data_IF_512179665937
#
_entry.id   IF_512179665937
#
_cell.length_a   1.000
_cell.length_b   1.000
_cell.length_c   1.000
_cell.angle_alpha   90.00
_cell.angle_beta   90.00
_cell.angle_gamma   90.00
#
_symmetry.space_group_name_H-M   'P 1'
#
loop_
_entity.id
_entity.type
_entity.pdbx_description
1 polymer ?
#
# COMPACT_ATOMS: atom_id res chain seq x y z
N UNK A 1 15.51 28.10 6.21
CA UNK A 1 14.66 27.28 7.12
C UNK A 1 16.07 25.89 7.14
N UNK A 2 16.30 25.52 7.92
CA UNK A 2 17.49 23.98 8.16
C UNK A 2 16.43 23.24 8.95
N UNK A 3 16.93 21.90 8.03
CA UNK A 3 16.21 20.85 8.39
C UNK A 3 16.61 19.89 9.01
N UNK A 4 16.74 19.16 10.45
CA UNK A 4 17.42 18.57 11.46
C UNK A 4 17.65 16.72 10.54
N UNK A 5 16.24 16.88 9.87
CA UNK A 5 16.08 15.67 8.72
C UNK A 5 15.97 16.00 7.74
N UNK A 6 16.44 15.99 6.33
CA UNK A 6 16.29 15.92 5.39
C UNK A 6 16.18 14.82 4.12
N UNK A 7 15.26 14.55 3.31
CA UNK A 7 15.53 13.73 2.60
C UNK A 7 16.12 13.77 1.28
N UNK A 8 17.02 13.04 0.87
CA UNK A 8 17.71 13.30 -0.16
C UNK A 8 17.14 13.59 -1.38
N UNK A 9 15.83 13.12 -1.78
CA UNK A 9 15.07 13.94 -2.57
C UNK A 9 14.20 15.05 -2.06
N UNK A 10 13.89 16.01 -2.52
CA UNK A 10 13.57 17.39 -1.86
C UNK A 10 11.86 16.94 -2.32
N UNK A 11 11.53 16.24 -3.07
CA UNK A 11 10.30 15.91 -3.27
C UNK A 11 9.43 15.59 -1.95
N UNK A 12 9.71 14.50 -1.08
CA UNK A 12 9.64 13.59 -0.43
C UNK A 12 9.81 14.82 1.22
N UNK A 13 10.22 16.26 1.31
CA UNK A 13 9.96 16.89 2.50
C UNK A 13 8.79 17.21 3.29
N UNK A 14 7.61 16.98 2.79
CA UNK A 14 6.50 17.16 3.07
C UNK A 14 5.77 15.98 3.30
N UNK A 15 6.38 14.70 3.12
CA UNK A 15 6.17 13.26 2.85
C UNK A 15 6.62 12.71 4.61
N UNK A 16 7.90 12.89 5.02
CA UNK A 16 8.52 12.49 5.54
C UNK A 16 7.49 13.10 7.52
N UNK A 17 7.21 12.06 8.52
CA UNK A 17 6.61 12.48 9.09
C UNK A 17 5.36 12.71 9.18
N UNK A 18 4.31 12.52 8.33
CA UNK A 18 3.02 11.90 8.04
C UNK A 18 2.47 11.16 8.95
N UNK A 19 1.49 11.78 9.80
CA UNK A 19 0.22 10.87 11.23
C UNK A 19 -0.89 10.98 10.70
N UNK A 20 -1.17 11.27 9.09
CA UNK A 20 -2.58 10.88 8.70
C UNK A 20 -3.21 9.48 9.33
N UNK A 21 -2.29 8.52 8.92
CA UNK A 21 -2.49 7.49 8.90
C UNK A 21 -1.57 6.59 8.73
N UNK A 22 -1.45 5.30 9.03
CA UNK A 22 -0.10 4.06 8.82
C UNK A 22 -0.07 4.12 7.27
N UNK A 23 1.02 4.31 6.99
CA UNK A 23 1.71 3.93 5.20
C UNK A 23 1.28 2.38 4.53
N UNK A 24 1.28 2.15 3.91
CA UNK A 24 0.91 1.23 3.03
C UNK A 24 2.32 0.67 3.66
N UNK A 25 3.53 0.53 3.48
CA UNK A 25 4.29 -0.51 3.71
C UNK A 25 4.07 -0.64 5.52
N UNK A 26 3.73 0.22 6.21
CA UNK A 26 3.23 -0.17 7.73
C UNK A 26 2.56 -1.19 7.51
N UNK A 27 1.54 -1.41 6.87
CA UNK A 27 0.31 -2.44 7.38
C UNK A 27 1.24 -3.88 6.52
N UNK A 28 1.86 -3.83 5.73
CA UNK A 28 2.15 -4.93 5.07
C UNK A 28 2.96 -5.22 5.89
N UNK A 29 3.98 -5.20 6.44
CA UNK A 29 4.90 -5.18 7.59
C UNK A 29 4.02 -6.34 8.33
N UNK A 30 3.63 -5.25 8.98
CA UNK A 30 2.31 -5.80 9.84
C UNK A 30 1.49 -7.44 9.52
N UNK A 31 0.93 -7.20 8.44
CA UNK A 31 0.43 -8.66 7.48
C UNK A 31 1.22 -9.90 7.60
N UNK A 32 2.70 -8.90 6.71
CA UNK A 32 3.31 -10.13 6.76
C UNK A 32 4.18 -10.61 7.94
N UNK A 33 3.94 -10.38 8.92
CA UNK A 33 4.38 -11.15 10.31
C UNK A 33 3.23 -11.31 10.75
N UNK A 34 2.03 -11.15 11.00
CA UNK A 34 0.55 -11.89 11.47
C UNK A 34 -0.10 -12.61 10.80
N UNK A 35 -0.29 -12.47 9.55
CA UNK A 35 -0.73 -13.27 8.53
C UNK A 35 0.21 -13.75 7.35
N UNK A 36 1.58 -14.36 7.47
CA UNK A 36 2.23 -14.76 6.46
C UNK A 36 1.60 -16.28 6.21
N UNK A 37 1.21 -16.90 7.23
CA UNK A 37 0.00 -18.37 7.01
C UNK A 37 -1.03 -18.30 5.98
N UNK A 38 -1.91 -17.19 5.96
CA UNK A 38 -2.97 -17.19 5.28
C UNK A 38 -3.06 -17.59 4.03
N UNK A 39 -2.73 -16.67 3.04
CA UNK A 39 -2.47 -16.95 1.79
C UNK A 39 -0.97 -17.88 1.16
N UNK A 40 -0.75 -18.81 1.79
CA UNK A 40 0.07 -20.01 1.61
C UNK A 40 0.51 -20.58 0.19
N UNK A 41 -1.49 -21.07 -0.17
CA UNK A 41 -1.37 -22.02 -1.08
C UNK A 41 -1.77 -20.88 -2.40
N UNK A 42 -1.84 -19.98 -2.28
CA UNK A 42 -2.22 -18.39 -3.13
C UNK A 42 -1.01 -18.75 -4.64
N UNK A 43 -1.21 -19.08 -5.94
CA UNK A 43 -0.34 -18.31 -6.98
C UNK A 43 -0.42 -17.19 -7.29
N UNK A 44 -1.36 -16.48 -6.49
CA UNK A 44 -1.56 -15.00 -7.29
C UNK A 44 0.10 -14.06 -7.05
N UNK A 45 0.22 -13.30 -7.68
CA UNK A 45 1.39 -12.20 -8.42
C UNK A 45 0.85 -10.96 -8.31
N UNK A 46 1.50 -10.49 -7.26
CA UNK A 46 0.94 -9.23 -6.96
C UNK A 46 2.36 -8.23 -7.69
N UNK A 47 1.66 -7.12 -8.33
CA UNK A 47 2.80 -5.91 -8.95
C UNK A 47 2.94 -4.85 -8.04
N UNK A 48 3.97 -4.00 -8.49
CA UNK A 48 4.28 -2.95 -8.23
C UNK A 48 4.05 -2.79 -6.21
N UNK A 49 4.50 -3.56 -5.92
CA UNK A 49 5.08 -3.97 -4.38
C UNK A 49 3.72 -4.16 -3.83
N UNK A 50 2.14 -4.49 -4.18
CA UNK A 50 1.28 -5.45 -3.76
C UNK A 50 1.69 -6.63 -3.07
N UNK A 51 0.43 -7.01 -2.31
CA UNK A 51 1.08 -8.43 -1.87
C UNK A 51 -0.81 -8.90 -1.39
N UNK A 52 -0.52 -10.87 -1.60
CA UNK A 52 -2.10 -11.26 -1.31
C UNK A 52 -2.82 -10.72 -0.23
N UNK A 53 -4.20 -10.42 -0.37
CA UNK A 53 -4.84 -9.71 0.76
C UNK A 53 -5.25 -10.94 1.64
N UNK A 54 -4.83 -11.05 3.19
CA UNK A 54 -4.91 -11.87 4.28
C UNK A 54 -6.19 -12.08 4.71
N UNK A 55 -6.85 -11.35 4.16
CA UNK A 55 -8.71 -11.38 4.24
C UNK A 55 -9.05 -12.17 2.68
N UNK A 56 -8.45 -12.12 1.91
CA UNK A 56 -9.22 -12.63 0.00
C UNK A 56 -7.59 -13.21 -0.19
N UNK A 57 -7.25 -13.73 -0.37
CA UNK A 57 -6.16 -14.31 -1.00
C UNK A 57 -6.57 -14.55 -2.65
N UNK A 58 -7.17 -13.77 -3.27
CA UNK A 58 -7.79 -14.42 -4.82
C UNK A 58 -7.55 -12.54 -5.10
N UNK A 59 -7.15 -11.74 -4.55
CA UNK A 59 -6.99 -10.47 -4.94
C UNK A 59 -5.55 -9.74 -3.92
N UNK A 60 -5.02 -8.96 -4.97
CA UNK A 60 -3.94 -8.16 -3.81
C UNK A 60 -4.07 -7.44 -3.12
N UNK A 61 -3.67 -6.55 -2.15
CA UNK A 61 -3.68 -5.50 -1.45
C UNK A 61 -2.85 -4.87 -2.32
N UNK A 62 -3.35 -3.33 -2.77
CA UNK A 62 -1.98 -2.54 -3.73
C UNK A 62 -2.00 -0.89 -3.31
N UNK A 63 -0.12 -0.75 -3.10
CA UNK A 63 -0.35 0.33 -2.81
C UNK A 63 -0.96 1.49 -3.65
N UNK A 64 -1.30 2.83 -2.78
CA UNK A 64 -2.14 3.87 -3.54
C UNK A 64 -1.67 4.19 -4.86
N UNK A 65 -2.82 4.88 -5.75
CA UNK A 65 -2.51 5.03 -7.21
C UNK A 65 -2.76 3.14 -8.42
N UNK A 66 -2.91 1.93 -7.63
CA UNK A 66 -2.39 0.68 -8.14
C UNK A 66 -4.43 0.20 -7.69
N UNK A 67 -4.47 -0.97 -8.67
CA UNK A 67 -5.75 -1.42 -8.18
C UNK A 67 -5.84 -2.77 -9.41
N UNK A 68 -6.97 -3.33 -9.48
CA UNK A 68 -7.05 -4.55 -9.97
C UNK A 68 -6.45 -6.05 -9.18
N UNK A 69 -6.98 -6.96 -9.72
CA UNK A 69 -6.74 -8.48 -9.08
C UNK A 69 -5.60 -8.22 -8.73
N UNK A 70 -4.22 -8.27 -9.69
CA UNK A 70 -2.67 -8.31 -9.37
C UNK A 70 -1.86 -6.89 -9.24
N UNK A 71 -2.54 -5.88 -9.14
CA UNK A 71 -2.32 -4.69 -9.22
C UNK A 71 -1.51 -3.78 -10.05
N UNK A 72 -1.98 -4.42 -11.30
CA UNK A 72 -1.63 -3.99 -12.90
C UNK A 72 -2.37 -3.11 -13.40
N UNK A 73 -3.50 -2.54 -12.81
CA UNK A 73 -4.57 -1.54 -13.33
C UNK A 73 -4.54 -0.14 -11.91
N UNK A 74 -4.79 1.03 -12.69
CA UNK A 74 -4.88 2.18 -11.96
C UNK A 74 -5.71 2.44 -11.53
N UNK A 75 -5.44 2.66 -9.97
CA UNK A 75 -6.68 3.03 -9.30
C UNK A 75 -7.51 4.08 -10.48
N UNK A 76 -8.23 4.36 -10.31
CA UNK A 76 -8.89 5.64 -10.90
C UNK A 76 -9.33 6.74 -9.56
N UNK A 77 -8.56 7.98 -10.00
CA UNK A 77 -8.95 8.55 -8.82
C UNK A 77 -10.29 9.22 -8.64
N UNK A 78 -11.04 9.24 -9.71
CA UNK A 78 -12.75 9.45 -9.99
C UNK A 78 -13.18 8.22 -8.93
N UNK A 79 -13.07 7.89 -7.54
CA UNK A 79 -13.66 7.28 -7.06
C UNK A 79 -14.85 8.22 -6.85
N UNK A 80 -16.00 8.46 -7.26
CA UNK A 80 -17.49 9.16 -6.48
C UNK A 80 -17.85 8.43 -5.82
N UNK A 81 -17.23 8.65 -4.18
CA UNK A 81 -17.67 8.10 -2.75
C UNK A 81 -18.15 9.25 -1.97
N UNK A 82 -19.43 9.58 -2.47
CA UNK A 82 -20.53 10.47 -1.68
C UNK A 82 -20.25 10.47 -0.39
N UNK A 83 -19.55 10.95 0.25
CA UNK A 83 -19.51 11.26 1.92
C UNK A 83 -20.99 11.41 2.07
N UNK A 84 -20.61 9.91 3.18
CA UNK A 84 -22.20 9.59 3.90
C UNK A 84 -21.31 9.91 5.76
#
# INVERSE_FOLDING_TARGET
>A
MDFTVDPIDVKYRSTVGSRVKPSFTDFKQINSFYCSNRCQMTNLRCRYGGYPDPNNCNVCKCPEGFGGQNCTDLQYSCKRTFFE
#
